data_IF_596628921633
#
_entry.id   IF_596628921633
#
_cell.length_a   1.000
_cell.length_b   1.000
_cell.length_c   1.000
_cell.angle_alpha   90.00
_cell.angle_beta   90.00
_cell.angle_gamma   90.00
#
_symmetry.space_group_name_H-M   'P 1'
#
loop_
_entity.id
_entity.type
_entity.pdbx_description
1 polymer ?
#
# COMPACT_ATOMS: atom_id res chain seq x y z
N UNK A 1 -22.72 6.30 3.64
CA UNK A 1 -21.39 6.62 4.67
C UNK A 1 -20.60 5.53 4.01
N UNK A 2 -19.21 5.79 3.22
CA UNK A 2 -18.74 4.28 3.01
C UNK A 2 -17.82 4.42 4.46
N UNK A 3 -18.07 3.10 4.81
CA UNK A 3 -17.29 2.88 6.11
C UNK A 3 -15.70 2.71 5.53
N UNK A 4 -15.17 3.25 6.26
CA UNK A 4 -13.45 3.81 6.72
C UNK A 4 -12.88 2.21 6.47
N UNK A 5 -12.56 1.85 5.79
CA UNK A 5 -11.88 0.00 6.09
C UNK A 5 -9.87 0.79 6.79
N UNK A 6 -10.25 0.73 7.68
CA UNK A 6 -9.00 0.98 8.22
C UNK A 6 -8.33 -0.46 8.61
N UNK A 7 -7.36 -0.48 7.69
CA UNK A 7 -6.49 -1.83 7.34
C UNK A 7 -4.94 -0.98 7.63
N UNK A 8 -4.44 -1.48 8.81
CA UNK A 8 -2.89 -1.29 9.00
C UNK A 8 -1.94 -2.36 8.09
N UNK A 9 -1.23 -1.75 7.44
CA UNK A 9 -0.07 -2.78 6.41
C UNK A 9 1.12 -1.78 6.20
N UNK A 10 1.76 -2.53 5.53
CA UNK A 10 3.08 -2.07 4.73
C UNK A 10 2.97 -1.90 3.38
N UNK A 11 3.21 -1.04 2.35
CA UNK A 11 2.91 -0.88 1.38
C UNK A 11 4.19 -0.68 0.34
N UNK A 12 3.93 -0.78 -1.00
CA UNK A 12 4.86 -0.52 -1.75
C UNK A 12 4.37 0.34 -3.25
N UNK A 13 4.41 1.57 -3.47
CA UNK A 13 4.48 2.15 -4.53
C UNK A 13 5.59 2.05 -5.47
N UNK A 14 5.30 2.13 -6.86
CA UNK A 14 5.96 2.27 -7.94
C UNK A 14 5.65 3.36 -8.95
N UNK A 15 6.60 4.44 -8.58
CA UNK A 15 6.76 5.43 -9.46
C UNK A 15 6.32 5.11 -11.10
N UNK A 16 5.58 5.98 -11.97
CA UNK A 16 5.43 5.48 -13.29
C UNK A 16 6.16 6.98 -14.50
N UNK A 17 6.48 7.87 -13.54
CA UNK A 17 7.41 8.52 -14.21
C UNK A 17 9.21 7.66 -14.32
N UNK A 18 9.28 7.49 -13.58
CA UNK A 18 11.06 6.75 -13.65
C UNK A 18 11.01 5.37 -13.39
N UNK A 19 10.11 5.27 -12.25
CA UNK A 19 9.77 3.59 -11.98
C UNK A 19 10.66 3.31 -10.72
N UNK A 20 10.72 4.56 -9.66
CA UNK A 20 11.03 4.18 -8.94
C UNK A 20 10.36 3.85 -7.90
N UNK A 21 10.87 2.85 -6.49
CA UNK A 21 9.83 2.22 -5.75
C UNK A 21 9.65 3.08 -4.26
N UNK A 22 8.84 3.31 -3.52
CA UNK A 22 8.29 3.94 -2.18
C UNK A 22 7.82 2.82 -1.30
N UNK A 23 8.14 2.40 -0.24
CA UNK A 23 7.73 1.49 1.24
C UNK A 23 7.71 2.19 2.17
N UNK A 24 6.51 2.10 2.33
CA UNK A 24 5.67 2.54 3.73
C UNK A 24 4.89 2.18 4.36
N UNK A 25 3.93 2.71 5.24
CA UNK A 25 3.26 1.95 6.51
C UNK A 25 2.24 2.77 6.48
N UNK A 26 1.15 2.72 6.71
CA UNK A 26 -0.14 3.30 6.96
C UNK A 26 -1.30 1.96 7.69
N UNK A 27 -2.22 2.67 7.57
CA UNK A 27 -3.69 2.58 8.47
C UNK A 27 -5.05 2.57 7.59
N UNK A 28 -4.88 3.10 6.70
CA UNK A 28 -5.19 3.59 5.35
C UNK A 28 -4.67 3.32 4.02
N UNK A 29 -4.76 2.39 3.21
CA UNK A 29 -4.06 1.97 2.06
C UNK A 29 -4.81 3.12 1.07
N UNK A 30 -5.90 3.32 1.20
CA UNK A 30 -6.42 4.43 0.26
C UNK A 30 -6.67 5.45 0.11
N UNK A 31 -6.36 6.47 1.34
CA UNK A 31 -6.29 7.47 1.60
C UNK A 31 -5.05 7.89 1.50
N UNK A 32 -3.84 6.99 1.66
CA UNK A 32 -2.66 7.39 1.60
C UNK A 32 -2.07 7.18 0.06
N UNK A 33 -2.61 6.19 -1.01
CA UNK A 33 -2.39 6.31 -2.25
C UNK A 33 -2.88 7.63 -2.91
N UNK A 34 -4.10 7.98 -2.58
CA UNK A 34 -4.91 9.25 -2.74
C UNK A 34 -4.06 10.74 -2.65
N UNK A 35 -3.21 10.42 -1.18
CA UNK A 35 -2.47 11.62 -0.89
C UNK A 35 -1.12 11.37 -1.87
N UNK A 36 -0.36 10.83 -1.61
CA UNK A 36 0.55 10.29 -2.93
C UNK A 36 0.07 11.00 -4.49
N UNK A 37 -0.56 10.81 -4.70
CA UNK A 37 -1.25 10.73 -6.01
C UNK A 37 -1.65 12.35 -6.30
N UNK A 38 -2.52 12.64 -5.38
CA UNK A 38 -2.68 14.66 -5.16
C UNK A 38 -1.74 15.31 -5.10
N UNK A 39 -0.26 14.42 -4.31
CA UNK A 39 0.97 15.37 -4.74
C UNK A 39 1.22 15.93 -3.21
N UNK A 40 0.17 15.70 -1.99
CA UNK A 40 0.58 16.27 -0.57
C UNK A 40 1.70 15.68 0.39
N UNK A 41 2.02 14.65 -0.15
CA UNK A 41 3.63 14.20 0.70
C UNK A 41 4.85 14.80 -0.65
N UNK A 42 4.87 15.99 0.37
CA UNK A 42 6.16 16.64 -0.53
C UNK A 42 7.45 16.05 -1.36
N UNK A 43 8.14 15.11 -0.43
CA UNK A 43 9.36 14.17 -0.86
C UNK A 43 8.83 13.22 -1.77
N UNK A 44 7.45 12.78 -2.40
CA UNK A 44 7.27 11.95 -3.18
C UNK A 44 6.67 12.50 -4.31
N UNK A 45 5.72 13.88 -4.13
CA UNK A 45 4.55 14.80 -5.26
C UNK A 45 5.76 14.50 -6.23
N UNK A 46 6.97 15.07 -6.40
CA UNK A 46 7.66 15.49 -7.78
C UNK A 46 7.48 14.27 -8.72
N UNK A 47 7.70 12.55 -8.17
CA UNK A 47 7.59 11.20 -8.83
C UNK A 47 6.22 10.41 -8.73
N UNK A 48 5.62 11.56 -8.83
CA UNK A 48 3.43 11.42 -9.74
C UNK A 48 4.16 10.47 -10.95
N UNK A 49 2.95 10.00 -11.29
CA UNK A 49 1.78 9.50 -10.89
C UNK A 49 2.63 7.83 -10.35
N UNK A 50 1.89 7.68 -8.84
CA UNK A 50 2.35 6.23 -8.22
C UNK A 50 1.05 5.54 -8.95
N UNK A 51 1.54 4.11 -8.96
CA UNK A 51 0.86 2.95 -8.64
C UNK A 51 0.66 1.83 -7.55
N UNK A 52 0.35 1.23 -7.11
CA UNK A 52 0.02 0.65 -6.00
C UNK A 52 0.87 -1.00 -6.48
N UNK A 53 1.79 -1.04 -5.93
CA UNK A 53 2.50 -2.77 -6.15
C UNK A 53 1.73 -3.96 -5.18
N UNK A 54 2.14 -3.32 -4.07
CA UNK A 54 2.29 -4.29 -2.99
C UNK A 54 1.22 -3.51 -1.92
N UNK A 55 0.30 -4.43 -1.00
CA UNK A 55 0.16 -4.24 0.39
C UNK A 55 -0.05 -4.99 1.05
N UNK A 56 0.95 -5.48 2.22
CA UNK A 56 0.76 -6.49 3.53
C UNK A 56 0.13 -5.97 4.43
N UNK A 57 -1.01 -6.39 4.90
CA UNK A 57 -1.72 -6.50 5.74
C UNK A 57 -1.21 -6.91 7.17
N UNK A 58 -0.94 -6.07 7.88
CA UNK A 58 -0.38 -6.23 9.45
C UNK A 58 -1.19 -6.32 10.33
N UNK A 59 -2.29 -6.87 10.41
CA UNK A 59 -3.52 -7.04 11.29
C UNK A 59 -3.17 -8.82 11.23
N UNK A 60 -1.98 -8.65 11.90
CA UNK A 60 -1.27 -10.37 13.26
C UNK A 60 -2.14 -10.61 13.66
N UNK A 61 -2.62 -11.73 13.79
CA UNK A 61 -4.07 -12.48 14.36
C UNK A 61 -2.40 -13.23 15.20
N UNK A 62 -2.65 -13.07 16.44
CA UNK A 62 -1.99 -13.21 17.00
C UNK A 62 -2.54 -15.12 16.95
N UNK A 63 -1.44 -16.23 17.44
CA UNK A 63 -1.30 -17.49 17.32
C UNK A 63 -2.65 -18.42 16.97
N UNK A 64 -3.54 -18.62 15.83
CA UNK A 64 -4.25 -19.48 15.13
C UNK A 64 -4.20 -19.87 13.64
N UNK A 65 -3.77 -20.84 13.07
CA UNK A 65 -3.98 -22.17 12.55
C UNK A 65 -3.53 -20.95 10.97
N UNK A 66 -2.45 -21.49 10.13
CA UNK A 66 -2.00 -21.25 9.16
C UNK A 66 -2.75 -21.14 8.24
N UNK A 67 -2.21 -19.64 7.75
CA UNK A 67 -2.69 -18.94 6.40
C UNK A 67 -1.99 -19.80 5.39
N UNK A 68 -2.41 -20.73 4.67
CA UNK A 68 -1.95 -21.12 3.05
C UNK A 68 -2.58 -20.13 2.57
N UNK A 69 -0.92 -19.37 1.59
CA UNK A 69 -1.50 -19.01 0.13
C UNK A 69 -1.19 -19.41 -1.10
N UNK A 70 -2.66 -18.99 -1.67
CA UNK A 70 -2.42 -19.93 -2.97
C UNK A 70 -1.05 -19.37 -3.79
N UNK A 71 0.23 -19.81 -3.75
CA UNK A 71 0.89 -20.02 -4.76
C UNK A 71 0.44 -20.19 -6.18
N UNK A 72 0.01 -19.31 -7.24
CA UNK A 72 -0.46 -19.98 -8.50
C UNK A 72 1.04 -19.77 -9.28
N UNK A 73 1.52 -20.66 -9.44
CA UNK A 73 2.63 -20.31 -10.33
C UNK A 73 2.61 -20.55 -11.91
N UNK A 74 2.40 -19.93 -12.57
CA UNK A 74 2.32 -19.68 -14.32
C UNK A 74 3.65 -20.39 -14.78
#
# INVERSE_FOLDING_TARGET
MPKNNIQPGVYILQSLKNKTYYIGSTINIEERFNEHNLGKVAATKHLRPWILMLFLDCRTMTPRQGVKVPLKIE
#
